data_IF_790674688468
#
_entry.id   IF_790674688468
#
_cell.length_a   1.000
_cell.length_b   1.000
_cell.length_c   1.000
_cell.angle_alpha   90.00
_cell.angle_beta   90.00
_cell.angle_gamma   90.00
#
_symmetry.space_group_name_H-M   'P 1'
#
loop_
_entity.id
_entity.type
_entity.pdbx_description
1 polymer ?
#
# COMPACT_ATOMS: atom_id res chain seq x y z
N UNK A 1 8.96 -16.01 30.47
CA UNK A 1 9.18 -15.77 28.73
C UNK A 1 8.21 -14.15 29.12
N UNK A 2 9.12 -13.81 28.72
CA UNK A 2 8.32 -12.10 28.42
C UNK A 2 7.56 -11.95 27.06
N UNK A 3 6.15 -12.68 27.33
CA UNK A 3 5.44 -12.60 25.95
C UNK A 3 5.41 -10.68 25.31
N UNK A 4 5.26 -11.10 23.87
CA UNK A 4 4.99 -10.22 23.26
C UNK A 4 3.85 -9.55 23.35
N UNK A 5 3.87 -8.16 24.34
CA UNK A 5 2.28 -7.93 24.86
C UNK A 5 1.79 -6.83 23.87
N UNK A 6 0.47 -7.09 22.71
CA UNK A 6 0.12 -6.58 21.69
C UNK A 6 -1.24 -5.92 22.48
N UNK A 7 -1.64 -4.94 22.03
CA UNK A 7 -3.26 -4.68 22.40
C UNK A 7 -3.38 -4.64 20.83
N UNK A 8 -4.79 -5.40 20.95
CA UNK A 8 -5.24 -5.95 19.46
C UNK A 8 -6.20 -5.05 19.12
N UNK A 9 -7.25 -4.40 19.82
CA UNK A 9 -7.47 -3.43 19.46
C UNK A 9 -6.99 -2.44 18.91
N UNK A 10 -5.93 -1.95 19.69
CA UNK A 10 -5.33 -0.55 19.22
C UNK A 10 -4.23 -1.32 17.44
N UNK A 11 -3.95 -2.14 17.79
CA UNK A 11 -2.79 -2.69 16.25
C UNK A 11 -4.49 -3.01 15.41
N UNK A 12 -5.46 -3.63 15.59
CA UNK A 12 -6.33 -3.60 14.41
C UNK A 12 -6.89 -2.31 14.03
N UNK A 13 -6.65 -1.22 14.88
CA UNK A 13 -7.27 -0.02 14.62
C UNK A 13 -6.23 0.87 13.87
N UNK A 14 -4.86 0.71 13.73
CA UNK A 14 -3.86 1.24 12.97
C UNK A 14 -3.77 0.32 11.40
N UNK A 15 -3.76 -0.59 11.50
CA UNK A 15 -4.14 -1.62 10.44
C UNK A 15 -4.85 -1.24 9.75
N UNK A 16 -6.59 -1.17 9.94
CA UNK A 16 -7.42 -0.30 9.10
C UNK A 16 -7.33 0.45 8.79
N UNK A 17 -6.25 1.91 9.25
CA UNK A 17 -6.31 3.39 8.71
C UNK A 17 -5.20 2.54 7.91
N UNK A 18 -4.37 1.99 7.70
CA UNK A 18 -3.36 1.97 6.79
C UNK A 18 -3.94 0.93 5.42
N UNK A 19 -5.21 0.27 5.59
CA UNK A 19 -5.68 -0.51 4.64
C UNK A 19 -6.49 0.67 4.37
N UNK A 20 -7.31 1.59 4.56
CA UNK A 20 -7.74 3.00 4.07
C UNK A 20 -6.72 3.56 3.47
N UNK A 21 -5.65 3.76 3.86
CA UNK A 21 -4.57 4.38 2.76
C UNK A 21 -4.38 3.94 1.85
N UNK A 22 -4.39 2.82 1.55
CA UNK A 22 -4.08 2.09 0.75
C UNK A 22 -4.99 2.17 -0.09
N UNK A 23 -6.56 2.10 0.10
CA UNK A 23 -7.67 2.07 -0.68
C UNK A 23 -7.79 3.11 -1.22
N UNK A 24 -7.25 4.13 -0.96
CA UNK A 24 -7.21 5.81 -0.91
C UNK A 24 -6.34 5.89 -2.49
N UNK A 25 -5.48 5.89 -2.26
CA UNK A 25 -3.63 5.86 -2.87
C UNK A 25 -3.92 5.02 -4.09
N UNK A 26 -4.64 3.45 -4.50
CA UNK A 26 -4.48 3.03 -5.56
C UNK A 26 -5.56 4.04 -6.64
N UNK A 27 -6.96 4.51 -6.46
CA UNK A 27 -7.22 4.84 -7.57
C UNK A 27 -6.71 6.55 -7.79
N UNK A 28 -5.98 6.94 -6.75
CA UNK A 28 -5.27 8.04 -6.76
C UNK A 28 -4.37 8.03 -7.51
N UNK A 29 -3.27 7.27 -7.38
CA UNK A 29 -2.19 7.00 -8.72
C UNK A 29 -2.95 6.97 -9.53
N UNK A 30 -3.52 6.13 -10.07
CA UNK A 30 -4.53 5.33 -11.55
C UNK A 30 -4.74 6.52 -12.13
N UNK A 31 -5.40 7.68 -11.61
CA UNK A 31 -5.83 9.11 -12.11
C UNK A 31 -4.88 9.75 -12.56
N UNK A 32 -3.95 9.74 -11.77
CA UNK A 32 -2.21 10.83 -12.07
C UNK A 32 -2.10 9.82 -13.11
N UNK A 33 -1.99 8.26 -12.79
CA UNK A 33 -0.76 7.70 -14.33
C UNK A 33 -1.36 7.57 -15.48
N UNK A 34 -2.97 7.73 -15.38
CA UNK A 34 -3.41 8.34 -16.69
C UNK A 34 -2.76 9.35 -17.64
N UNK A 35 -2.69 10.61 -16.99
CA UNK A 35 -2.11 11.72 -17.38
C UNK A 35 -0.52 11.70 -17.02
N UNK A 36 0.01 11.16 -16.90
CA UNK A 36 1.53 10.88 -16.95
C UNK A 36 2.00 9.87 -18.29
N UNK A 37 0.89 8.99 -18.57
CA UNK A 37 1.35 8.27 -19.59
C UNK A 37 0.52 8.96 -21.42
N UNK A 38 -0.18 10.15 -20.89
CA UNK A 38 -0.58 10.73 -22.22
C UNK A 38 -0.67 12.56 -21.71
N UNK A 39 0.59 12.72 -21.85
CA UNK A 39 0.23 14.13 -21.62
C UNK A 39 0.18 15.10 -22.48
N UNK A 40 -1.13 15.56 -22.49
CA UNK A 40 -2.31 15.59 -23.77
C UNK A 40 -1.80 16.29 -25.14
N UNK A 41 -2.06 15.75 -25.62
CA UNK A 41 -1.59 15.81 -27.29
C UNK A 41 0.33 16.85 -27.79
N UNK A 42 0.68 16.50 -27.18
CA UNK A 42 1.98 17.62 -27.61
C UNK A 42 2.86 16.43 -28.05
N UNK A 43 2.79 16.09 -29.13
CA UNK A 43 3.33 15.22 -29.87
C UNK A 43 3.34 15.00 -31.50
N UNK A 44 2.57 15.66 -32.23
CA UNK A 44 2.47 15.68 -34.04
C UNK A 44 3.77 16.67 -34.63
N UNK A 45 4.28 17.50 -34.24
CA UNK A 45 5.26 18.38 -34.74
C UNK A 45 6.77 17.87 -34.32
N UNK A 46 7.37 18.58 -34.64
CA UNK A 46 8.78 18.82 -34.27
C UNK A 46 9.84 18.71 -32.89
N UNK A 47 9.24 19.70 -32.53
CA UNK A 47 8.61 20.43 -30.85
C UNK A 47 8.30 18.63 -29.91
N UNK A 48 7.15 18.42 -30.55
CA UNK A 48 6.04 17.74 -29.69
C UNK A 48 7.21 16.20 -29.26
N UNK A 49 7.58 15.64 -30.55
CA UNK A 49 8.75 14.67 -30.62
C UNK A 49 9.70 15.16 -29.62
N UNK A 50 10.51 16.09 -29.92
CA UNK A 50 11.79 16.53 -29.21
C UNK A 50 11.18 16.18 -27.41
N UNK A 51 10.23 17.19 -26.93
CA UNK A 51 9.89 16.90 -25.66
C UNK A 51 9.12 15.59 -25.58
N UNK A 52 8.73 14.66 -25.87
CA UNK A 52 8.43 13.42 -25.59
C UNK A 52 9.67 11.95 -25.74
N UNK A 53 10.51 12.48 -26.47
CA UNK A 53 12.29 12.18 -26.45
C UNK A 53 12.67 12.27 -24.99
N UNK A 54 12.88 13.70 -24.24
CA UNK A 54 12.94 13.66 -22.75
C UNK A 54 12.28 13.75 -21.49
N UNK A 55 10.40 13.28 -22.01
CA UNK A 55 9.87 12.76 -21.01
C UNK A 55 10.02 11.50 -20.69
N UNK A 56 9.69 10.53 -21.66
CA UNK A 56 10.32 8.98 -21.61
C UNK A 56 10.67 8.69 -20.14
N UNK A 57 11.70 8.92 -20.19
CA UNK A 57 12.96 8.58 -19.13
C UNK A 57 12.42 8.72 -17.45
N UNK A 58 11.90 9.93 -17.35
CA UNK A 58 11.61 10.65 -15.96
C UNK A 58 9.74 9.72 -15.91
N UNK A 59 9.08 10.06 -17.04
CA UNK A 59 7.62 8.71 -17.04
C UNK A 59 7.88 7.76 -16.36
N UNK A 60 8.89 6.65 -16.83
CA UNK A 60 9.04 5.79 -16.79
C UNK A 60 9.64 5.35 -15.16
N UNK A 61 10.78 6.24 -14.59
CA UNK A 61 11.07 6.45 -13.39
C UNK A 61 9.62 6.24 -12.49
N UNK A 62 8.91 7.36 -12.40
CA UNK A 62 8.04 8.22 -11.88
C UNK A 62 6.97 6.86 -11.52
N UNK A 63 6.66 6.01 -12.79
CA UNK A 63 5.64 5.18 -13.11
C UNK A 63 6.22 3.73 -11.92
N UNK A 64 7.35 3.38 -12.08
CA UNK A 64 8.17 2.09 -11.34
C UNK A 64 8.26 2.33 -9.81
N UNK A 65 8.14 3.87 -9.67
CA UNK A 65 8.27 3.93 -8.03
C UNK A 65 6.79 3.62 -7.72
N UNK A 66 5.83 4.23 -8.07
CA UNK A 66 4.70 4.56 -8.02
C UNK A 66 3.27 3.25 -7.78
N UNK A 67 3.95 2.49 -8.80
CA UNK A 67 2.88 0.96 -9.47
C UNK A 67 3.26 0.05 -8.15
N UNK A 68 4.06 0.11 -7.44
CA UNK A 68 4.17 -0.76 -6.36
C UNK A 68 3.58 -0.30 -4.82
N UNK A 69 3.76 1.01 -4.91
CA UNK A 69 3.24 1.17 -3.42
C UNK A 69 1.80 1.29 -3.08
N UNK A 70 0.83 1.32 -3.84
CA UNK A 70 -0.44 1.31 -3.40
C UNK A 70 -0.80 -0.22 -2.61
N UNK A 71 0.00 -1.52 -3.45
CA UNK A 71 -0.25 -2.53 -3.03
C UNK A 71 0.26 -3.06 -1.97
N UNK A 72 1.24 -2.44 -1.57
CA UNK A 72 2.21 -2.55 -0.21
C UNK A 72 1.46 -2.37 1.12
N UNK A 73 0.68 -1.71 1.09
CA UNK A 73 -0.61 -0.66 2.21
C UNK A 73 -1.42 -1.75 2.37
N UNK A 74 -1.77 -2.41 1.32
CA UNK A 74 -3.24 -3.22 1.55
C UNK A 74 -2.62 -4.77 1.93
N UNK A 75 -1.34 -4.83 1.63
CA UNK A 75 -0.76 -6.38 1.70
C UNK A 75 0.01 -6.41 3.53
N UNK A 76 0.26 -4.95 3.75
CA UNK A 76 1.08 -5.13 5.05
C UNK A 76 -0.34 -5.13 5.91
N UNK A 77 -1.32 -4.64 5.93
CA UNK A 77 -2.64 -4.29 6.70
C UNK A 77 -3.62 -5.65 6.59
N UNK A 78 -3.36 -6.36 5.45
CA UNK A 78 -3.98 -7.78 5.75
C UNK A 78 -3.30 -8.76 6.66
N UNK A 79 -1.48 -8.52 6.26
CA UNK A 79 -0.61 -9.76 7.17
C UNK A 79 -0.59 -8.99 8.68
N UNK A 80 -1.00 -8.08 9.13
CA UNK A 80 -1.24 -7.44 10.62
C UNK A 80 -2.24 -7.96 11.09
N UNK A 81 -2.95 -8.09 10.53
CA UNK A 81 -4.60 -8.56 10.74
C UNK A 81 -4.43 -10.26 10.93
N UNK A 82 -3.64 -10.83 10.12
CA UNK A 82 -3.56 -12.30 10.23
C UNK A 82 -2.59 -12.63 11.50
N UNK A 83 -1.75 -11.43 11.55
CA UNK A 83 -0.83 -11.79 13.01
C UNK A 83 -1.52 -11.22 14.08
N UNK A 84 -2.39 -10.43 14.39
CA UNK A 84 -3.34 -10.15 15.40
C UNK A 84 -4.59 -11.33 15.95
N UNK A 85 -4.89 -12.15 14.50
CA UNK A 85 -5.64 -13.39 14.71
C UNK A 85 -5.26 -13.92 15.16
N UNK A 86 -3.96 -14.20 15.02
CA UNK A 86 -2.62 -15.58 15.56
C UNK A 86 -2.52 -15.53 17.08
N UNK A 87 -2.15 -13.62 17.43
CA UNK A 87 -2.12 -13.43 18.50
C UNK A 87 -3.13 -13.54 19.53
N UNK A 88 -4.09 -13.50 19.36
CA UNK A 88 -5.41 -13.44 19.92
C UNK A 88 -6.14 -15.23 20.59
N UNK A 89 -5.65 -15.71 19.17
CA UNK A 89 -5.85 -17.24 19.27
C UNK A 89 -4.91 -17.87 20.55
N UNK A 90 -3.33 -17.35 20.38
CA UNK A 90 -2.67 -17.51 21.28
C UNK A 90 -2.85 -17.58 22.77
N UNK A 91 -3.35 -15.99 22.46
CA UNK A 91 -3.30 -15.55 24.43
C UNK A 91 -4.80 -16.50 24.93
N UNK A 92 -5.64 -16.85 24.13
CA UNK A 92 -7.30 -17.67 24.66
C UNK A 92 -6.71 -18.72 24.76
N UNK A 93 -5.75 -19.66 23.98
CA UNK A 93 -5.50 -20.75 24.65
C UNK A 93 -4.32 -20.92 25.91
N UNK A 94 -3.92 -19.68 25.95
CA UNK A 94 -3.00 -19.79 27.03
C UNK A 94 -3.51 -19.47 28.36
N UNK A 95 -4.72 -18.76 28.26
CA UNK A 95 -5.78 -18.50 29.30
C UNK A 95 -6.20 -19.69 30.04
N UNK A 96 -6.94 -20.67 28.57
CA UNK A 96 -7.53 -21.69 28.84
C UNK A 96 -6.50 -22.66 29.34
N UNK A 97 -5.65 -22.52 29.54
CA UNK A 97 -4.62 -23.52 30.24
C UNK A 97 -4.43 -23.48 31.44
N UNK A 98 -5.20 -22.07 32.12
CA UNK A 98 -4.44 -21.83 33.64
C UNK A 98 -6.19 -22.32 34.18
N UNK A 99 -6.96 -22.25 33.71
CA UNK A 99 -8.61 -22.63 34.50
C UNK A 99 -8.73 -23.80 34.91
N UNK A 100 -7.28 -25.26 34.45
CA UNK A 100 -7.27 -26.94 35.00
C UNK A 100 -7.05 -27.12 35.74
#
# INVERSE_FOLDING_TARGET
>A
MSGIDMSPGETTGQLNRLRAAGDDLEPAWLAQRGKIDAPGQIGGGPLGRAFTALYSAPRTAVAGAMDQIPGIYRQLADNGGQAVQAYEATDRAAAGQYDR
#
